data_IF_077229246215
#
_entry.id   IF_077229246215
#
_cell.length_a   1.000
_cell.length_b   1.000
_cell.length_c   1.000
_cell.angle_alpha   90.00
_cell.angle_beta   90.00
_cell.angle_gamma   90.00
#
_symmetry.space_group_name_H-M   'P 1'
#
loop_
_entity.id
_entity.type
_entity.pdbx_description
1 polymer ?
#
# COMPACT_ATOMS: atom_id res chain seq x y z
N UNK A 1 -17.02 5.13 -1.01
CA UNK A 1 -16.66 5.96 -1.87
C UNK A 1 -16.10 5.34 -2.91
N UNK A 2 -15.78 6.18 -3.95
CA UNK A 2 -14.93 6.11 -5.22
C UNK A 2 -13.58 5.83 -4.65
N UNK A 3 -12.84 4.68 -5.12
CA UNK A 3 -11.38 4.56 -4.82
C UNK A 3 -10.50 5.54 -5.88
N UNK A 4 -11.29 6.70 -6.25
CA UNK A 4 -10.54 8.05 -7.20
C UNK A 4 -9.98 8.76 -6.41
N UNK A 5 -9.50 9.25 -5.31
CA UNK A 5 -8.46 9.59 -4.52
C UNK A 5 -6.89 8.97 -4.97
N UNK A 6 -6.40 10.37 -5.55
CA UNK A 6 -4.88 9.89 -5.80
C UNK A 6 -4.18 9.20 -4.53
N UNK A 7 -3.83 7.85 -4.24
CA UNK A 7 -3.30 7.79 -3.49
C UNK A 7 -1.88 8.10 -2.81
N UNK A 8 -1.19 8.52 -4.17
CA UNK A 8 0.00 9.11 -3.86
C UNK A 8 -0.27 10.85 -3.30
N UNK A 9 -0.84 11.61 -3.05
CA UNK A 9 -1.47 12.97 -2.51
C UNK A 9 -2.02 12.35 -1.52
N UNK A 10 -2.66 11.25 -0.77
CA UNK A 10 -2.61 11.07 0.33
C UNK A 10 -1.41 10.61 1.24
N UNK A 11 -0.74 9.47 0.32
CA UNK A 11 0.49 9.47 0.97
C UNK A 11 1.60 10.23 1.63
N UNK A 12 1.67 11.50 0.03
CA UNK A 12 2.22 12.83 0.85
C UNK A 12 1.62 13.29 1.53
N UNK A 13 0.38 13.98 1.83
CA UNK A 13 0.45 14.41 2.98
C UNK A 13 0.30 13.40 4.38
N UNK A 14 -0.02 12.59 4.49
CA UNK A 14 -0.01 11.77 5.89
C UNK A 14 1.50 11.24 5.73
N UNK A 15 2.56 11.30 5.13
CA UNK A 15 3.78 11.44 5.37
C UNK A 15 4.44 12.39 6.04
N UNK A 16 3.73 13.84 5.64
CA UNK A 16 4.14 15.05 6.13
C UNK A 16 3.42 14.83 7.68
N UNK A 17 2.30 14.51 8.10
CA UNK A 17 1.60 13.82 9.34
C UNK A 17 2.73 13.48 10.15
N UNK A 18 3.07 12.27 9.72
CA UNK A 18 4.08 11.32 10.52
C UNK A 18 5.48 11.73 10.80
N UNK A 19 6.08 12.78 9.89
CA UNK A 19 7.20 13.27 9.98
C UNK A 19 7.57 14.12 11.26
N UNK A 20 6.25 15.43 11.53
CA UNK A 20 5.83 16.04 12.34
C UNK A 20 6.08 15.29 14.05
N UNK A 21 5.46 14.23 13.77
CA UNK A 21 5.86 13.55 15.51
C UNK A 21 6.85 12.31 15.19
N UNK A 22 7.10 11.75 14.00
CA UNK A 22 8.34 10.87 14.52
C UNK A 22 8.99 11.04 13.13
N UNK A 23 10.39 12.04 13.50
CA UNK A 23 11.21 12.94 12.18
C UNK A 23 12.19 11.48 11.33
N UNK A 24 11.91 10.60 11.91
CA UNK A 24 12.81 9.14 11.75
C UNK A 24 12.08 8.21 10.96
N UNK A 25 10.69 8.23 10.55
CA UNK A 25 10.09 7.20 10.46
C UNK A 25 9.81 6.94 8.66
N UNK A 26 10.26 5.76 8.80
CA UNK A 26 9.98 5.36 7.06
C UNK A 26 8.96 4.67 6.62
N UNK A 27 8.62 5.33 5.50
CA UNK A 27 7.14 4.40 4.72
C UNK A 27 7.62 2.80 4.27
N UNK A 28 6.47 1.95 4.74
CA UNK A 28 6.85 0.45 4.51
C UNK A 28 5.93 0.38 3.61
N UNK A 29 4.63 0.37 4.04
CA UNK A 29 3.35 -0.08 3.10
C UNK A 29 1.75 0.51 3.41
N UNK A 30 1.34 0.56 2.20
CA UNK A 30 -0.25 1.20 2.47
C UNK A 30 -1.30 0.03 1.86
N UNK A 31 -2.30 0.27 2.28
CA UNK A 31 -3.17 -0.92 2.66
C UNK A 31 -4.74 -0.41 2.14
N UNK A 32 -5.34 -0.84 1.54
CA UNK A 32 -7.19 -0.30 1.30
C UNK A 32 -7.87 -1.75 1.45
N UNK A 33 -9.02 -1.81 2.28
CA UNK A 33 -9.38 -2.93 1.81
C UNK A 33 -11.21 -2.87 2.07
N UNK A 34 -11.80 -2.94 1.03
CA UNK A 34 -13.30 -2.49 0.98
C UNK A 34 -14.49 -3.39 2.12
N UNK A 35 -13.58 -4.50 2.81
CA UNK A 35 -14.52 -4.76 4.25
C UNK A 35 -14.75 -4.23 5.12
N UNK A 36 -13.74 -3.85 5.94
CA UNK A 36 -13.04 -3.69 6.82
C UNK A 36 -13.23 -2.17 7.59
N UNK A 37 -13.27 -1.10 6.63
CA UNK A 37 -13.21 0.19 7.06
C UNK A 37 -13.21 1.32 5.73
N UNK A 38 -12.80 0.88 4.56
CA UNK A 38 -13.12 1.80 3.42
C UNK A 38 -12.03 2.72 3.48
N UNK A 39 -11.09 2.50 4.20
CA UNK A 39 -9.95 3.32 5.18
C UNK A 39 -8.54 2.53 4.29
N UNK A 40 -7.65 3.62 4.19
CA UNK A 40 -6.09 3.78 3.72
C UNK A 40 -5.60 3.91 5.34
N UNK A 41 -4.54 2.38 5.66
CA UNK A 41 -3.77 2.13 6.30
C UNK A 41 -2.70 2.94 5.83
N UNK A 42 -1.47 3.40 6.57
CA UNK A 42 0.05 3.33 6.21
C UNK A 42 0.48 2.75 7.51
N UNK A 43 1.79 2.18 6.99
CA UNK A 43 3.04 1.28 8.06
C UNK A 43 4.02 2.16 7.55
N UNK A 44 4.70 2.57 8.28
CA UNK A 44 6.11 3.51 8.83
C UNK A 44 6.77 2.23 9.95
N UNK A 45 8.17 2.27 9.16
CA UNK A 45 9.00 1.62 10.51
C UNK A 45 9.58 3.26 11.25
N UNK A 46 9.54 2.56 12.98
CA UNK A 46 10.19 3.70 13.15
C UNK A 46 11.55 3.45 13.88
N UNK A 47 13.03 3.75 13.08
CA UNK A 47 14.11 3.31 13.36
C UNK A 47 14.95 3.83 14.99
N UNK A 48 14.10 4.44 15.16
CA UNK A 48 14.40 5.54 16.39
C UNK A 48 14.11 4.55 17.81
N UNK A 49 12.82 3.56 17.61
CA UNK A 49 12.75 2.76 18.76
C UNK A 49 12.33 1.52 17.92
N UNK A 50 13.03 1.14 17.19
CA UNK A 50 12.51 -0.04 16.04
C UNK A 50 11.41 -0.56 16.39
N UNK A 51 10.19 0.23 16.67
CA UNK A 51 8.48 0.80 16.52
C UNK A 51 8.24 0.53 14.91
N UNK A 52 7.07 0.50 15.26
CA UNK A 52 5.87 0.71 13.82
C UNK A 52 5.09 1.87 14.43
N UNK A 53 4.78 2.82 13.16
CA UNK A 53 3.83 4.18 13.15
C UNK A 53 3.00 3.47 12.58
N UNK A 54 1.46 3.77 12.58
CA UNK A 54 0.44 3.30 12.05
C UNK A 54 -0.32 4.82 11.88
N UNK A 55 -0.90 5.08 10.47
CA UNK A 55 -1.35 6.23 10.03
C UNK A 55 -2.97 5.68 9.33
N UNK A 56 -4.17 6.21 9.99
CA UNK A 56 -5.07 5.78 9.08
C UNK A 56 -5.92 6.74 8.75
N UNK A 57 -6.48 7.13 7.07
CA UNK A 57 -7.32 7.89 6.27
C UNK A 57 -8.31 7.24 6.17
N UNK A 58 -9.40 7.54 6.58
CA UNK A 58 -11.10 7.23 6.68
C UNK A 58 -11.70 8.69 5.85
N UNK A 59 -13.41 8.33 6.19
CA UNK A 59 -14.26 9.07 5.40
C UNK A 59 -13.80 10.77 6.23
N UNK A 60 -13.32 10.82 7.58
CA UNK A 60 -13.11 12.24 8.40
C UNK A 60 -11.71 12.56 8.13
N UNK A 61 -10.78 12.06 6.76
CA UNK A 61 -9.46 12.53 7.32
C UNK A 61 -9.00 11.45 7.53
N UNK A 62 -7.30 11.91 8.21
CA UNK A 62 -6.54 11.28 9.19
C UNK A 62 -6.71 11.06 10.24
N UNK A 63 -6.41 10.15 10.72
CA UNK A 63 -6.43 9.89 12.47
C UNK A 63 -5.19 10.32 12.78
N UNK A 64 -4.78 10.60 13.88
CA UNK A 64 -3.30 10.88 14.62
C UNK A 64 -2.48 9.56 14.67
N UNK A 65 -0.92 10.03 14.16
CA UNK A 65 -0.56 8.77 13.94
C UNK A 65 0.01 8.11 15.44
N UNK A 66 -0.25 6.53 15.29
CA UNK A 66 -0.20 5.63 16.35
C UNK A 66 1.34 5.05 16.56
N UNK A 67 1.59 5.12 17.38
CA UNK A 67 3.29 4.69 17.70
C UNK A 67 2.67 2.90 18.11
N UNK A 68 3.68 1.47 18.01
CA UNK A 68 3.35 0.63 18.85
C UNK A 68 4.93 -0.17 18.88
N UNK A 69 5.25 -0.30 19.98
CA UNK A 69 6.54 -0.75 20.39
C UNK A 69 6.56 -1.99 20.31
N UNK A 70 6.25 -2.44 18.78
CA UNK A 70 6.64 -3.65 17.50
C UNK A 70 6.75 -3.62 16.40
N UNK A 71 8.17 -4.08 15.99
CA UNK A 71 8.74 -3.51 14.51
C UNK A 71 7.45 -4.81 14.10
N UNK A 72 6.85 -4.03 12.63
CA UNK A 72 6.14 -4.76 11.49
C UNK A 72 7.12 -5.76 10.77
N UNK A 73 6.87 -6.98 10.74
CA UNK A 73 7.21 -7.73 10.45
C UNK A 73 8.04 -7.36 8.64
N UNK A 74 7.65 -6.76 7.95
CA UNK A 74 7.85 -6.64 6.80
C UNK A 74 8.43 -5.00 6.86
N UNK A 75 9.67 -4.66 7.03
CA UNK A 75 9.77 -3.58 7.37
C UNK A 75 10.91 -2.87 6.25
N UNK A 76 10.68 -3.48 5.64
CA UNK A 76 11.38 -2.91 4.29
C UNK A 76 11.05 -1.70 3.71
N UNK A 77 12.03 -0.79 3.80
CA UNK A 77 11.45 0.68 3.49
C UNK A 77 11.20 0.83 1.91
N UNK A 78 9.99 1.54 1.35
CA UNK A 78 9.39 1.98 -0.20
C UNK A 78 10.22 3.10 -0.19
N UNK A 79 11.37 3.43 -1.06
CA UNK A 79 11.96 5.15 -1.61
C UNK A 79 10.36 5.62 -2.21
N UNK A 80 10.96 7.18 -1.30
CA UNK A 80 10.02 8.02 -1.50
C UNK A 80 10.21 8.76 -2.87
N UNK A 81 10.08 9.66 -3.63
CA UNK A 81 8.67 9.81 -4.00
C UNK A 81 8.50 8.49 -4.57
N UNK A 82 6.97 7.57 -4.67
CA UNK A 82 6.82 6.48 -5.17
C UNK A 82 6.45 7.05 -6.76
N UNK A 83 7.07 6.66 -7.99
CA UNK A 83 7.30 6.96 -8.85
C UNK A 83 5.58 6.44 -9.72
N UNK A 84 5.39 5.82 -9.46
CA UNK A 84 3.89 4.67 -9.83
C UNK A 84 2.47 5.57 -9.06
N UNK A 85 1.56 6.39 -10.04
CA UNK A 85 0.03 6.27 -9.09
C UNK A 85 -0.65 4.44 -9.31
N UNK A 86 -1.75 4.35 -8.86
CA UNK A 86 -2.59 3.61 -8.65
C UNK A 86 -2.91 3.97 -9.49
N UNK A 87 -3.87 4.69 -10.09
CA UNK A 87 -4.14 4.52 -11.31
C UNK A 87 -3.77 3.68 -12.52
N UNK A 88 -2.13 4.41 -12.75
CA UNK A 88 -1.49 3.79 -13.84
C UNK A 88 -1.88 2.21 -13.58
N UNK A 89 -1.35 1.67 -12.40
CA UNK A 89 -0.98 0.82 -11.88
C UNK A 89 -2.80 -0.31 -12.20
N UNK A 90 -3.38 0.11 -12.08
CA UNK A 90 -4.98 -0.43 -12.56
C UNK A 90 -5.00 -0.70 -13.53
N UNK A 91 -5.03 0.45 -14.56
CA UNK A 91 -4.71 0.54 -15.59
C UNK A 91 -3.83 -0.80 -16.58
N UNK A 92 -2.96 -0.93 -15.99
CA UNK A 92 -1.72 -2.20 -16.58
C UNK A 92 -2.64 -3.52 -15.93
N UNK A 93 -3.16 -3.46 -14.73
CA UNK A 93 -3.76 -4.82 -14.39
C UNK A 93 -5.32 -5.14 -15.52
N UNK A 94 -5.71 -4.29 -15.86
CA UNK A 94 -7.21 -4.34 -16.58
C UNK A 94 -6.74 -4.57 -18.23
N UNK A 95 -5.46 -4.01 -18.66
CA UNK A 95 -5.05 -4.34 -20.15
C UNK A 95 -4.33 -5.83 -20.14
N UNK A 96 -3.95 -6.50 -18.67
CA UNK A 96 -3.65 -7.49 -18.76
C UNK A 96 -4.34 -8.51 -18.27
N UNK A 97 -5.75 -7.72 -18.67
CA UNK A 97 -7.01 -8.62 -18.50
C UNK A 97 -7.97 -9.14 -17.43
N UNK A 98 -7.22 -8.32 -16.47
CA UNK A 98 -7.40 -8.16 -14.67
C UNK A 98 -8.39 -6.82 -14.14
N UNK A 99 -10.13 -7.19 -14.70
CA UNK A 99 -11.11 -6.23 -14.28
C UNK A 99 -12.14 -6.41 -13.09
N UNK A 100 -11.74 -6.76 -12.91
CA UNK A 100 -12.80 -7.87 -11.60
C UNK A 100 -12.49 -6.69 -10.39
N UNK A 101 -13.63 -6.55 -9.93
CA UNK A 101 -13.85 -5.70 -8.26
C UNK A 101 -13.03 -5.93 -7.66
N UNK A 102 -12.14 -4.97 -7.01
CA UNK A 102 -10.96 -4.80 -6.43
C UNK A 102 -11.62 -5.25 -4.85
N UNK A 103 -11.26 -6.02 -3.98
CA UNK A 103 -11.56 -6.11 -3.02
C UNK A 103 -10.46 -5.50 -1.73
N UNK A 104 -8.98 -5.53 -2.11
CA UNK A 104 -7.79 -5.59 -1.25
C UNK A 104 -7.21 -4.73 -2.39
N UNK A 105 -6.09 -3.39 -1.86
CA UNK A 105 -5.19 -2.72 -2.86
C UNK A 105 -4.26 -2.53 -1.65
N UNK A 106 -2.86 -3.42 -2.26
CA UNK A 106 -1.78 -2.95 -1.06
C UNK A 106 -0.98 -2.04 -1.83
N UNK A 107 0.15 -1.10 -1.32
CA UNK A 107 1.58 -0.60 -2.02
C UNK A 107 2.25 -1.38 -1.08
N UNK A 108 3.62 -2.12 -1.38
CA UNK A 108 4.56 -2.61 -0.61
C UNK A 108 5.52 -4.16 -0.96
N UNK A 109 6.57 -4.24 -0.47
CA UNK A 109 7.17 -4.64 -1.24
C UNK A 109 6.39 -6.64 -1.01
N UNK A 110 7.12 -6.82 -1.91
CA UNK A 110 6.35 -9.12 -1.81
C UNK A 110 6.69 -9.57 -1.11
N UNK A 111 6.56 -10.55 -0.36
CA UNK A 111 6.25 -11.55 0.22
C UNK A 111 6.63 -12.93 -0.01
N UNK A 112 7.20 -12.70 -2.04
CA UNK A 112 7.10 -14.28 -2.20
C UNK A 112 8.75 -13.85 -2.93
N UNK A 113 9.26 -14.92 -3.11
CA UNK A 113 10.69 -14.86 -3.42
C UNK A 113 10.39 -14.57 -5.46
N UNK A 114 11.22 -13.53 -5.98
CA UNK A 114 11.35 -13.34 -7.40
C UNK A 114 10.76 -11.86 -7.61
N UNK A 115 10.34 -11.31 -6.69
CA UNK A 115 10.08 -9.28 -6.79
C UNK A 115 11.57 -9.03 -6.49
N UNK A 116 11.66 -8.06 -6.74
CA UNK A 116 13.23 -7.20 -6.75
C UNK A 116 12.77 -5.35 -6.67
N UNK A 117 11.34 -5.80 -6.73
CA UNK A 117 10.70 -4.10 -6.13
C UNK A 117 9.53 -3.92 -5.18
N UNK A 118 9.01 -3.03 -4.92
CA UNK A 118 7.65 -2.33 -4.29
C UNK A 118 6.89 -2.68 -5.55
N UNK A 119 5.55 -3.65 -5.30
CA UNK A 119 4.29 -3.34 -6.25
C UNK A 119 2.85 -2.87 -5.63
N UNK A 120 1.74 -2.84 -6.29
CA UNK A 120 1.20 -2.78 -6.60
C UNK A 120 -0.03 -4.11 -6.32
N UNK A 121 -0.21 -4.67 -5.34
CA UNK A 121 -1.36 -6.00 -5.45
C UNK A 121 -2.71 -6.01 -5.26
N UNK A 122 -3.73 -6.05 -6.14
CA UNK A 122 -4.79 -6.28 -6.38
C UNK A 122 -5.41 -7.74 -5.96
N UNK A 123 -6.11 -7.54 -4.99
CA UNK A 123 -7.39 -8.95 -4.78
C UNK A 123 -8.33 -8.99 -5.79
N UNK A 124 -8.92 -9.63 -6.54
CA UNK A 124 -9.48 -10.05 -7.70
C UNK A 124 -10.56 -10.85 -7.07
N UNK A 125 -11.61 -11.29 -6.01
CA UNK A 125 -11.86 -11.99 -5.88
C UNK A 125 -12.96 -13.40 -6.91
N UNK A 126 -13.35 -12.43 -8.13
CA UNK A 126 -14.20 -12.57 -8.90
C UNK A 126 -13.40 -13.64 -9.50
N UNK A 127 -12.26 -13.25 -9.96
CA UNK A 127 -11.13 -14.02 -11.18
C UNK A 127 -9.92 -14.91 -10.15
N UNK A 128 -10.38 -15.27 -8.76
CA UNK A 128 -9.57 -15.80 -7.76
C UNK A 128 -7.82 -15.77 -7.96
N UNK A 129 -7.48 -14.16 -7.91
CA UNK A 129 -6.07 -13.95 -8.20
C UNK A 129 -6.17 -12.78 -7.44
N UNK A 130 -4.13 -12.50 -7.04
CA UNK A 130 -3.43 -11.61 -6.58
C UNK A 130 -3.26 -11.33 -8.06
N UNK A 131 -3.34 -9.94 -7.94
CA UNK A 131 -2.67 -9.39 -9.48
C UNK A 131 -1.42 -8.09 -9.00
N UNK A 132 -0.01 -8.39 -9.29
CA UNK A 132 0.67 -7.45 -8.81
C UNK A 132 1.39 -6.71 -9.60
N UNK A 133 1.80 -5.57 -9.43
CA UNK A 133 2.36 -4.56 -10.59
C UNK A 133 3.53 -4.07 -10.27
N UNK A 134 4.14 -4.05 -10.62
CA UNK A 134 6.00 -3.31 -10.37
C UNK A 134 5.74 -2.28 -10.25
N UNK A 135 6.04 -1.31 -9.38
CA UNK A 135 6.21 0.01 -9.00
C UNK A 135 7.38 1.00 -10.64
N UNK A 136 8.11 0.08 -10.31
CA UNK A 136 9.32 0.46 -11.45
C UNK A 136 9.51 -0.18 -12.97
N UNK A 137 9.17 -1.28 -12.64
CA UNK A 137 9.03 -2.47 -13.89
C UNK A 137 8.09 -2.35 -14.99
N UNK A 138 6.73 -1.84 -14.08
CA UNK A 138 5.46 -2.13 -14.67
C UNK A 138 5.09 -3.16 -15.10
N UNK A 139 5.78 -4.13 -14.57
CA UNK A 139 5.89 -6.47 -15.16
C UNK A 139 4.50 -6.40 -14.11
N UNK A 140 3.57 -7.06 -14.89
CA UNK A 140 2.23 -7.49 -14.25
C UNK A 140 2.71 -8.94 -14.32
N UNK A 141 2.55 -9.34 -13.00
CA UNK A 141 2.59 -10.65 -11.79
C UNK A 141 1.72 -11.54 -11.94
N UNK A 142 0.97 -12.40 -11.64
CA UNK A 142 -0.11 -13.04 -10.90
C UNK A 142 0.16 -14.60 -10.29
N UNK A 143 -0.60 -14.18 -8.65
CA UNK A 143 -0.67 -15.92 -8.11
C UNK A 143 -1.99 -16.27 -8.00
N UNK A 144 -2.27 -17.19 -7.86
CA UNK A 144 -3.94 -17.78 -7.13
C UNK A 144 -4.06 -16.75 -5.89
N UNK A 145 -5.36 -16.80 -5.51
CA UNK A 145 -6.24 -16.70 -4.66
C UNK A 145 -6.53 -17.73 -3.69
N UNK A 146 -5.38 -18.41 -2.83
CA UNK A 146 -5.97 -19.58 -2.04
C UNK A 146 -6.52 -18.39 -0.80
N UNK A 147 -8.11 -19.48 -1.01
CA UNK A 147 -9.19 -19.21 -0.50
C UNK A 147 -9.11 -19.69 0.81
#
# INVERSE_FOLDING_TARGET
MSVNQDLLSILEEGRHLVLQEFPQAQFCEAEWRRQESDAWRFVYNDPATRGTVLLVHGANGFETPRHIDAGWLEDRVIPFPVPMRLKVAENLAQKAGFDGELDRITLRWPLFPGSNEPCYRFDIPSQHVHVFVGVYTHQVHTSPLNV
#
